data_IF_660491036830
#
_entry.id   IF_660491036830
#
_cell.length_a   1.000
_cell.length_b   1.000
_cell.length_c   1.000
_cell.angle_alpha   90.00
_cell.angle_beta   90.00
_cell.angle_gamma   90.00
#
_symmetry.space_group_name_H-M   'P 1'
#
loop_
_entity.id
_entity.type
_entity.pdbx_description
1 polymer ?
#
# COMPACT_ATOMS: atom_id res chain seq x y z
N UNK A 1 3.16 10.43 19.29
CA UNK A 1 3.20 9.13 19.30
C UNK A 1 2.98 8.46 17.53
N UNK A 2 3.38 7.68 17.65
CA UNK A 2 2.99 6.77 16.12
C UNK A 2 1.84 6.75 15.79
N UNK A 3 1.20 6.98 14.36
CA UNK A 3 0.10 6.96 13.85
C UNK A 3 -0.81 5.32 14.09
N UNK A 4 -1.61 4.86 14.63
CA UNK A 4 -1.55 3.15 13.68
C UNK A 4 -2.67 3.22 13.06
N UNK A 5 -2.62 2.89 11.69
CA UNK A 5 -3.36 2.85 10.66
C UNK A 5 -3.55 1.34 9.80
N UNK A 6 -4.34 1.45 9.23
CA UNK A 6 -4.74 0.25 7.77
C UNK A 6 -4.08 0.80 6.67
N UNK A 7 -3.63 0.34 5.41
CA UNK A 7 -3.80 1.14 4.13
C UNK A 7 -4.06 0.06 3.26
N UNK A 8 -4.24 0.74 1.98
CA UNK A 8 -4.34 -0.14 0.76
C UNK A 8 -4.12 0.95 -0.46
N UNK A 9 -3.18 0.92 -1.14
CA UNK A 9 -2.72 1.40 -2.51
C UNK A 9 -3.66 0.64 -3.50
N UNK A 10 -4.39 1.88 -4.37
CA UNK A 10 -5.63 1.08 -5.61
C UNK A 10 -4.62 1.99 -6.80
N UNK A 11 -4.30 1.04 -7.70
CA UNK A 11 -4.09 1.34 -9.10
C UNK A 11 -5.16 1.96 -9.84
N UNK A 12 -4.95 2.85 -10.23
CA UNK A 12 -5.58 4.08 -11.60
C UNK A 12 -4.95 3.63 -12.88
N UNK A 13 -5.71 3.36 -13.60
CA UNK A 13 -5.34 2.71 -15.17
C UNK A 13 -6.17 3.81 -15.95
N UNK A 14 -5.85 4.58 -17.07
CA UNK A 14 -6.84 5.19 -17.92
C UNK A 14 -8.04 5.64 -16.65
N UNK A 15 -7.56 6.76 -15.89
CA UNK A 15 -8.32 7.70 -14.91
C UNK A 15 -9.56 6.38 -14.38
N UNK A 16 -9.74 5.50 -14.53
CA UNK A 16 -10.30 3.85 -13.63
C UNK A 16 -9.68 3.56 -12.47
N UNK A 17 -10.10 3.56 -11.40
CA UNK A 17 -9.52 2.93 -10.09
C UNK A 17 -9.66 0.92 -10.10
N UNK A 18 -8.98 0.44 -10.34
CA UNK A 18 -8.73 -1.10 -9.93
C UNK A 18 -8.92 -1.93 -9.43
N UNK A 19 -9.65 -2.59 -9.29
CA UNK A 19 -10.80 -3.83 -8.23
C UNK A 19 -10.86 -3.34 -7.02
N UNK A 20 -11.46 -1.56 -6.87
CA UNK A 20 -11.82 -1.12 -5.54
C UNK A 20 -12.42 -1.86 -4.36
N UNK A 21 -13.54 -2.73 -5.17
CA UNK A 21 -14.38 -3.67 -4.09
C UNK A 21 -13.12 -5.10 -3.33
N UNK A 22 -12.01 -5.10 -3.71
CA UNK A 22 -11.50 -5.89 -3.19
C UNK A 22 -10.73 -5.10 -2.37
N UNK A 23 -10.15 -3.91 -2.42
CA UNK A 23 -8.93 -3.58 -1.81
C UNK A 23 -9.86 -2.41 -0.35
N UNK A 24 -11.32 -2.46 -1.07
CA UNK A 24 -12.44 -2.02 0.22
C UNK A 24 -13.12 -2.90 1.11
N UNK A 25 -12.95 -4.33 1.01
CA UNK A 25 -13.30 -5.20 1.49
C UNK A 25 -12.05 -6.01 2.59
N UNK A 26 -10.57 -6.03 1.65
CA UNK A 26 -9.87 -6.16 2.87
C UNK A 26 -9.07 -5.07 4.00
N UNK A 27 -9.64 -3.81 3.61
CA UNK A 27 -9.86 -2.69 4.95
C UNK A 27 -10.86 -2.82 5.73
N UNK A 28 -12.03 -3.36 5.30
CA UNK A 28 -13.78 -2.91 5.81
C UNK A 28 -13.29 -4.36 7.12
N UNK A 29 -12.83 -5.00 6.67
CA UNK A 29 -12.40 -6.88 7.29
C UNK A 29 -11.58 -6.45 8.53
N UNK A 30 -10.30 -5.70 8.23
CA UNK A 30 -9.49 -5.89 8.71
C UNK A 30 -9.57 -4.80 10.04
N UNK A 31 -10.57 -3.50 9.42
CA UNK A 31 -10.92 -2.65 10.70
C UNK A 31 -11.59 -2.64 11.93
N UNK A 32 -12.59 -3.97 11.30
CA UNK A 32 -13.47 -4.77 11.90
C UNK A 32 -12.25 -5.46 13.15
N UNK A 33 -11.70 -5.92 12.61
CA UNK A 33 -10.87 -7.23 13.32
C UNK A 33 -9.99 -6.48 14.28
N UNK A 34 -9.09 -5.24 13.94
CA UNK A 34 -8.33 -4.81 14.36
C UNK A 34 -8.46 -3.53 15.58
N UNK A 35 -9.77 -2.72 14.77
CA UNK A 35 -10.58 -1.68 15.54
C UNK A 35 -11.87 -1.85 16.19
N UNK A 36 -12.13 -3.00 15.96
CA UNK A 36 -13.42 -3.01 16.48
C UNK A 36 -14.93 -2.20 15.96
N UNK A 37 -14.52 -1.66 14.43
CA UNK A 37 -15.30 -0.57 13.58
C UNK A 37 -15.07 -1.24 12.34
N UNK A 38 -16.45 -0.80 11.57
CA UNK A 38 -16.53 -0.93 9.88
C UNK A 38 -15.49 0.86 9.31
N UNK A 39 -14.84 0.28 8.55
CA UNK A 39 -14.20 1.50 8.03
C UNK A 39 -15.48 2.58 7.03
N UNK A 40 -16.48 2.02 6.78
CA UNK A 40 -17.84 3.05 6.75
C UNK A 40 -17.58 3.55 4.76
N UNK A 41 -17.07 2.57 4.15
CA UNK A 41 -17.02 2.80 2.75
C UNK A 41 -18.37 3.15 1.57
N UNK A 42 -18.29 4.04 0.87
CA UNK A 42 -19.18 3.84 0.14
C UNK A 42 -18.87 4.09 -1.26
N UNK A 43 -18.67 2.88 -1.74
CA UNK A 43 -18.08 2.51 -3.15
C UNK A 43 -18.37 3.56 -4.17
N UNK A 44 -19.24 3.87 -5.04
CA UNK A 44 -19.21 4.80 -5.63
C UNK A 44 -18.75 5.88 -5.32
N UNK A 45 -18.99 6.66 -4.54
CA UNK A 45 -18.34 8.17 -3.69
C UNK A 45 -16.99 8.41 -3.86
N UNK A 46 -16.52 7.09 -3.55
CA UNK A 46 -15.12 7.06 -2.90
C UNK A 46 -14.00 6.76 -4.52
N UNK A 47 -14.98 5.72 -5.14
CA UNK A 47 -14.59 5.88 -6.44
C UNK A 47 -14.26 7.09 -7.13
N UNK A 48 -14.89 8.10 -7.40
CA UNK A 48 -14.94 9.14 -7.99
C UNK A 48 -13.82 10.15 -6.93
N UNK A 49 -13.54 9.88 -5.39
CA UNK A 49 -12.85 10.74 -5.21
C UNK A 49 -11.51 10.32 -5.15
N UNK A 50 -11.32 8.79 -5.22
CA UNK A 50 -9.85 8.38 -5.91
C UNK A 50 -9.64 9.05 -7.23
N UNK A 51 -10.32 8.89 -8.41
CA UNK A 51 -10.32 8.89 -9.85
C UNK A 51 -10.20 10.52 -10.04
N UNK A 52 -10.50 11.61 -9.27
CA UNK A 52 -10.24 12.82 -8.98
C UNK A 52 -8.93 13.30 -8.09
N UNK A 53 -8.44 12.81 -7.24
CA UNK A 53 -7.08 12.56 -6.66
C UNK A 53 -6.07 12.23 -8.00
N UNK A 54 -6.44 11.31 -8.40
CA UNK A 54 -5.44 11.12 -9.18
C UNK A 54 -5.05 12.02 -10.70
N UNK A 55 -6.62 12.47 -11.22
CA UNK A 55 -6.27 13.64 -11.87
C UNK A 55 -5.48 14.92 -11.63
N UNK A 56 -5.41 15.10 -10.28
CA UNK A 56 -4.58 16.31 -10.20
C UNK A 56 -3.13 15.82 -10.06
N UNK A 57 -3.01 14.60 -10.36
CA UNK A 57 -1.13 14.34 -10.27
C UNK A 57 -1.06 13.95 -11.83
N UNK A 58 -1.45 14.04 -12.96
CA UNK A 58 -1.46 13.24 -14.38
C UNK A 58 -2.74 13.84 -14.91
N UNK A 59 -2.47 13.87 -16.35
CA UNK A 59 -3.61 14.26 -17.54
C UNK A 59 -4.76 12.48 -17.39
N UNK A 60 -5.83 12.68 -17.42
CA UNK A 60 -6.48 11.58 -17.68
C UNK A 60 -6.05 10.80 -18.82
N UNK A 61 -5.62 11.43 -19.62
CA UNK A 61 -5.29 10.69 -21.29
C UNK A 61 -3.99 10.30 -21.59
N UNK A 62 -3.35 10.24 -20.51
CA UNK A 62 -1.74 9.49 -20.53
C UNK A 62 -2.01 7.91 -19.96
N UNK A 63 -1.17 7.12 -20.09
CA UNK A 63 -1.71 5.91 -20.45
C UNK A 63 -0.33 5.41 -18.33
N UNK A 64 -0.17 6.35 -17.98
CA UNK A 64 0.35 6.03 -16.76
C UNK A 64 0.06 4.95 -15.71
N UNK A 65 0.22 4.76 -15.00
CA UNK A 65 -0.07 4.33 -13.94
C UNK A 65 -0.07 4.98 -12.73
N UNK A 66 -0.99 4.97 -11.93
CA UNK A 66 -1.56 6.53 -11.24
C UNK A 66 -1.60 5.68 -9.95
N UNK A 67 -1.17 5.60 -8.60
CA UNK A 67 -1.65 5.06 -7.34
C UNK A 67 -1.81 5.93 -6.18
N UNK A 68 -3.07 5.30 -5.82
CA UNK A 68 -3.71 6.10 -4.45
C UNK A 68 -3.85 5.30 -3.54
N UNK A 69 -3.57 6.16 -2.16
CA UNK A 69 -3.37 5.25 -0.66
C UNK A 69 -4.37 5.42 -0.43
N UNK A 70 -5.65 4.72 -0.10
CA UNK A 70 -6.56 4.63 1.23
C UNK A 70 -5.77 4.13 2.50
N UNK A 71 -6.14 5.38 3.34
CA UNK A 71 -5.50 4.82 4.82
C UNK A 71 -6.48 5.61 6.02
N UNK A 72 -6.89 3.99 7.02
CA UNK A 72 -7.86 3.97 8.13
C UNK A 72 -7.10 4.08 9.36
N UNK A 73 -7.58 5.45 10.01
CA UNK A 73 -6.97 5.38 10.85
C UNK A 73 -7.34 4.71 12.08
N UNK A 74 -6.72 4.41 13.15
CA UNK A 74 -7.49 3.57 14.18
C UNK A 74 -8.20 4.29 15.25
N UNK A 75 -7.80 5.62 14.96
CA UNK A 75 -8.65 7.02 16.12
C UNK A 75 -9.94 6.73 15.12
N UNK A 76 -10.26 6.65 14.15
CA UNK A 76 -11.43 6.96 13.13
C UNK A 76 -11.83 8.13 12.96
N UNK A 77 -10.84 9.44 12.92
CA UNK A 77 -11.17 10.57 12.37
C UNK A 77 -9.90 11.01 11.83
N UNK A 78 -10.18 11.45 10.56
CA UNK A 78 -11.00 11.25 9.65
C UNK A 78 -11.72 9.44 9.66
N UNK A 79 -12.41 9.11 9.04
CA UNK A 79 -12.72 7.80 9.40
C UNK A 79 -11.96 7.05 7.96
N UNK A 80 -11.58 7.58 7.07
CA UNK A 80 -10.13 7.20 6.33
C UNK A 80 -9.93 8.79 5.42
N UNK A 81 -8.65 8.91 5.17
CA UNK A 81 -8.16 9.58 4.39
C UNK A 81 -7.71 8.96 2.78
N UNK A 82 -7.43 9.89 1.99
CA UNK A 82 -6.52 9.51 0.29
C UNK A 82 -5.77 9.86 0.68
N UNK A 83 -4.22 9.55 -0.37
CA UNK A 83 -3.60 10.26 -0.01
C UNK A 83 -2.61 9.60 -1.81
N UNK A 84 -1.90 10.65 -2.31
CA UNK A 84 -1.52 10.35 -3.28
C UNK A 84 -0.26 9.23 -3.49
N UNK A 85 -0.06 8.36 -3.98
CA UNK A 85 0.65 7.49 -3.69
C UNK A 85 1.70 7.26 -4.42
N UNK A 86 1.61 8.20 -5.73
CA UNK A 86 2.90 8.45 -7.17
C UNK A 86 2.29 7.83 -8.29
N UNK A 87 3.42 7.94 -9.06
CA UNK A 87 2.90 7.93 -10.66
C UNK A 87 4.30 6.82 -11.07
N UNK A 88 3.76 5.57 -12.03
CA UNK A 88 4.77 5.01 -12.50
C UNK A 88 4.69 5.59 -14.11
N UNK A 89 5.67 5.66 -14.66
CA UNK A 89 6.63 6.43 -15.74
C UNK A 89 6.71 5.17 -16.85
N UNK A 90 6.47 3.97 -16.69
CA UNK A 90 6.43 2.64 -17.02
C UNK A 90 5.02 2.38 -17.99
N UNK A 91 5.17 2.32 -19.74
CA UNK A 91 3.99 1.10 -19.84
C UNK A 91 4.01 -0.11 -19.68
N UNK A 92 3.50 -0.60 -18.85
CA UNK A 92 3.31 -2.17 -18.60
C UNK A 92 4.31 -2.50 -17.80
N UNK A 93 4.68 -3.81 -17.87
CA UNK A 93 5.33 -4.25 -17.40
C UNK A 93 6.96 -4.37 -17.79
N UNK A 94 8.21 -3.68 -18.21
CA UNK A 94 9.36 -3.41 -18.57
C UNK A 94 9.86 -4.87 -17.44
N UNK A 95 10.15 -6.44 -18.25
CA UNK A 95 11.18 -7.41 -17.39
C UNK A 95 12.19 -7.06 -17.91
N UNK A 96 13.18 -5.90 -17.25
CA UNK A 96 14.06 -6.12 -17.32
C UNK A 96 14.66 -6.93 -15.95
N UNK A 97 15.99 -7.83 -16.11
CA UNK A 97 16.31 -8.68 -15.68
C UNK A 97 17.10 -7.97 -14.56
N UNK A 98 17.11 -7.52 -13.52
CA UNK A 98 17.66 -6.88 -12.51
C UNK A 98 18.09 -7.67 -11.69
N UNK A 99 19.69 -8.01 -11.18
CA UNK A 99 20.24 -9.07 -10.64
C UNK A 99 20.58 -8.23 -9.69
N UNK A 100 19.94 -7.70 -8.44
CA UNK A 100 19.95 -7.09 -7.43
C UNK A 100 21.25 -7.80 -6.36
N UNK A 101 22.03 -7.34 -6.00
CA UNK A 101 22.31 -8.13 -4.23
C UNK A 101 21.50 -8.02 -3.48
N UNK A 102 21.07 -9.02 -2.54
CA UNK A 102 19.66 -9.27 -1.71
C UNK A 102 20.04 -9.66 -0.40
N UNK A 103 20.02 -9.16 0.64
CA UNK A 103 20.13 -10.02 2.17
C UNK A 103 18.86 -10.66 2.53
N UNK A 104 18.88 -12.02 3.29
CA UNK A 104 17.70 -12.13 3.89
C UNK A 104 17.93 -11.65 5.60
N UNK A 105 16.74 -11.32 6.10
CA UNK A 105 16.98 -11.05 7.85
C UNK A 105 15.47 -11.60 7.71
N UNK A 106 15.86 -12.44 9.40
CA UNK A 106 15.04 -13.42 10.21
C UNK A 106 13.84 -12.10 11.09
N UNK A 107 12.79 -12.02 10.99
CA UNK A 107 11.71 -11.25 11.80
C UNK A 107 10.65 -11.49 11.46
N UNK A 108 9.78 -11.69 12.88
CA UNK A 108 8.51 -12.06 12.69
C UNK A 108 7.57 -10.59 12.82
N UNK A 109 6.73 -10.19 12.33
CA UNK A 109 5.70 -9.58 12.15
C UNK A 109 4.22 -9.03 13.01
N UNK A 110 3.87 -8.75 13.88
CA UNK A 110 2.65 -8.78 14.10
C UNK A 110 1.46 -8.42 13.05
N UNK A 111 0.89 -9.39 13.16
CA UNK A 111 -0.23 -9.40 12.21
C UNK A 111 -0.11 -9.63 11.00
N UNK A 112 0.73 -10.25 10.39
CA UNK A 112 1.50 -10.21 9.09
C UNK A 112 0.67 -10.34 7.61
N UNK A 113 -0.50 -11.10 8.00
CA UNK A 113 -2.12 -10.44 6.84
C UNK A 113 -2.50 -9.08 7.00
N UNK A 114 -2.63 -8.45 7.62
CA UNK A 114 -3.03 -7.34 7.74
C UNK A 114 -2.28 -5.98 7.20
N UNK A 115 -2.97 -5.44 6.55
CA UNK A 115 -2.16 -4.39 5.56
C UNK A 115 -2.10 -3.13 6.89
N UNK A 116 -1.28 -3.61 7.65
CA UNK A 116 -1.19 -2.13 9.13
C UNK A 116 0.15 -1.33 8.94
N UNK A 117 0.07 0.00 9.03
CA UNK A 117 1.37 0.41 9.33
C UNK A 117 3.02 0.14 9.84
N UNK A 118 2.55 -0.82 10.42
CA UNK A 118 3.98 -1.99 11.19
C UNK A 118 4.56 -2.23 10.01
N UNK A 119 4.07 -2.87 8.41
CA UNK A 119 4.46 -3.30 7.82
C UNK A 119 5.70 -2.20 6.66
N UNK A 120 4.74 -0.95 7.10
CA UNK A 120 5.73 0.15 5.87
C UNK A 120 7.11 0.11 7.35
N UNK A 121 6.39 -0.17 8.62
CA UNK A 121 8.21 0.68 9.48
C UNK A 121 8.68 -0.73 9.26
N UNK A 122 8.86 -2.15 9.57
CA UNK A 122 9.40 -3.12 8.88
C UNK A 122 10.03 -3.16 7.96
N UNK A 123 9.55 -2.78 6.96
CA UNK A 123 10.23 -2.16 5.40
C UNK A 123 11.21 -1.58 5.51
N UNK A 124 10.76 -0.16 5.87
CA UNK A 124 11.67 0.58 6.50
C UNK A 124 13.26 0.10 6.80
N UNK A 125 13.10 -0.55 7.99
CA UNK A 125 14.16 -1.23 9.10
C UNK A 125 14.43 -2.23 8.24
N UNK A 126 14.10 -3.19 7.49
CA UNK A 126 14.73 -4.32 6.50
C UNK A 126 15.86 -3.54 5.69
N UNK A 127 14.77 -2.42 4.99
CA UNK A 127 16.25 -1.85 3.47
C UNK A 127 17.04 -1.16 4.70
N UNK A 128 17.03 -0.69 5.08
CA UNK A 128 17.83 -0.32 6.26
C UNK A 128 19.43 -1.23 6.63
N UNK A 129 18.88 -2.08 7.02
CA UNK A 129 20.00 -3.66 7.32
C UNK A 129 20.47 -4.22 6.18
N UNK A 130 20.11 -4.63 4.74
CA UNK A 130 20.13 -4.92 3.76
C UNK A 130 20.94 -4.00 2.99
N UNK A 131 20.88 -2.15 3.33
CA UNK A 131 22.39 -1.59 3.11
C UNK A 131 23.60 -1.97 4.09
N UNK A 132 23.13 -1.75 4.79
CA UNK A 132 24.08 -2.13 5.64
C UNK A 132 25.67 -3.41 5.78
N UNK A 133 24.59 -4.47 4.75
CA UNK A 133 25.00 -5.68 4.74
C UNK A 133 25.94 -5.62 2.60
N UNK A 134 25.45 -4.22 2.55
CA UNK A 134 26.10 -4.09 1.06
C UNK A 134 25.10 -3.76 -0.19
N UNK A 135 23.87 -5.32 0.28
CA UNK A 135 22.55 -5.31 -0.42
C UNK A 135 21.34 -3.88 -0.89
N UNK A 136 20.80 -4.21 -2.12
CA UNK A 136 20.20 -2.95 -2.30
C UNK A 136 18.26 -3.54 -1.50
N UNK A 137 18.23 -4.74 -1.64
CA UNK A 137 17.06 -5.57 -1.66
C UNK A 137 17.10 -6.49 -0.33
N UNK A 138 15.90 -6.31 0.52
CA UNK A 138 15.70 -6.82 1.58
C UNK A 138 14.41 -8.05 1.25
N UNK A 139 14.75 -9.78 1.94
CA UNK A 139 14.03 -10.62 1.22
C UNK A 139 14.18 -10.98 3.06
N UNK A 140 12.51 -10.82 3.28
CA UNK A 140 12.44 -11.24 4.80
C UNK A 140 11.46 -12.72 4.81
N UNK A 141 12.76 -13.25 5.87
CA UNK A 141 12.50 -14.82 6.10
C UNK A 141 11.62 -15.13 7.72
N UNK A 142 10.91 -15.72 7.84
CA UNK A 142 10.24 -15.99 8.80
C UNK A 142 10.86 -17.26 9.49
N UNK A 143 10.36 -17.88 10.70
CA UNK A 143 10.59 -19.11 11.16
C UNK A 143 10.29 -20.09 10.43
N UNK A 144 9.72 -20.26 9.86
CA UNK A 144 8.79 -21.46 8.59
C UNK A 144 9.37 -21.14 7.38
N UNK A 145 10.10 -20.21 6.76
CA UNK A 145 11.11 -19.83 5.36
C UNK A 145 10.98 -18.37 5.21
N UNK A 146 10.61 -18.61 3.96
CA UNK A 146 10.47 -17.44 2.90
C UNK A 146 9.35 -17.27 2.41
#
# INVERSE_FOLDING_TARGET
MQEVYLYQTVHILGGRSLHLTAHLAVLDRWSRELFGRPAGFRQQPLARQIEALAAQTAPADCDLSQFVRIVVPASGDPAFRLESAGISLYRGYDLRSLMPDAATLQYDMPFPEAPTSAREAAAGLARQQARLHGASVAVRCDGDGI
#
